data_IF_499216190546
#
_entry.id   IF_499216190546
#
_cell.length_a   1.000
_cell.length_b   1.000
_cell.length_c   1.000
_cell.angle_alpha   90.00
_cell.angle_beta   90.00
_cell.angle_gamma   90.00
#
_symmetry.space_group_name_H-M   'P 1'
#
loop_
_entity.id
_entity.type
_entity.pdbx_description
1 polymer ?
#
# COMPACT_ATOMS: atom_id res chain seq x y z
N UNK A 1 -5.27 -11.61 4.86
CA UNK A 1 -4.42 -11.99 5.50
C UNK A 1 -2.85 -10.94 5.33
N UNK A 2 -2.47 -10.04 5.90
CA UNK A 2 -1.25 -9.76 5.96
C UNK A 2 0.38 -10.53 6.17
N UNK A 3 0.68 -10.69 4.75
CA UNK A 3 2.23 -11.26 5.06
C UNK A 3 2.71 -10.18 5.43
N UNK A 4 3.06 -9.85 5.80
CA UNK A 4 4.64 -8.65 6.60
C UNK A 4 6.09 -10.00 5.77
N UNK A 5 6.40 -8.91 5.37
CA UNK A 5 7.91 -9.62 4.54
C UNK A 5 8.98 -9.90 5.44
N UNK A 6 8.31 -10.95 6.10
CA UNK A 6 9.24 -11.60 7.89
C UNK A 6 10.31 -12.72 7.07
N UNK A 7 10.20 -13.20 6.01
CA UNK A 7 11.02 -14.19 4.79
C UNK A 7 11.83 -13.39 4.61
N UNK A 8 13.35 -12.84 5.30
CA UNK A 8 14.62 -12.20 5.24
C UNK A 8 15.14 -13.49 5.48
N UNK A 9 15.43 -14.45 4.53
CA UNK A 9 16.00 -15.38 4.54
C UNK A 9 17.56 -14.59 3.88
N UNK A 10 19.06 -14.61 4.53
CA UNK A 10 19.59 -14.38 4.28
C UNK A 10 20.39 -15.03 2.93
N UNK A 11 20.93 -14.04 1.83
CA UNK A 11 21.09 -14.78 0.39
C UNK A 11 22.58 -14.72 0.40
N UNK A 12 22.83 -16.27 1.15
CA UNK A 12 24.30 -16.93 1.59
C UNK A 12 24.70 -17.47 0.10
N UNK A 13 23.77 -17.72 -0.84
CA UNK A 13 24.16 -18.31 -1.84
C UNK A 13 24.34 -17.22 -3.35
N UNK A 14 25.17 -17.16 -4.42
CA UNK A 14 25.12 -16.34 -5.64
C UNK A 14 23.71 -16.60 -6.16
N UNK A 15 23.21 -17.85 -6.42
CA UNK A 15 21.59 -18.26 -6.73
C UNK A 15 20.65 -16.90 -6.16
N UNK A 16 20.79 -17.13 -4.65
CA UNK A 16 19.94 -17.02 -3.89
C UNK A 16 19.65 -15.54 -4.20
N UNK A 17 21.07 -14.87 -4.13
CA UNK A 17 21.02 -13.10 -4.36
C UNK A 17 20.34 -12.70 -6.26
N UNK A 18 20.37 -13.94 -7.40
CA UNK A 18 19.82 -13.69 -8.56
C UNK A 18 18.36 -13.59 -8.27
N UNK A 19 17.93 -15.01 -7.44
CA UNK A 19 16.43 -14.74 -7.42
C UNK A 19 15.85 -13.50 -6.70
N UNK A 20 16.40 -13.07 -5.61
CA UNK A 20 16.10 -11.79 -5.12
C UNK A 20 16.17 -10.40 -6.30
N UNK A 21 17.23 -10.19 -6.88
CA UNK A 21 17.02 -9.67 -7.78
C UNK A 21 15.85 -9.68 -9.27
N UNK A 22 16.12 -10.96 -9.44
CA UNK A 22 14.50 -11.20 -10.54
C UNK A 22 13.20 -11.07 -9.22
N UNK A 23 13.51 -11.28 -8.57
CA UNK A 23 11.67 -10.99 -7.70
C UNK A 23 11.48 -9.29 -7.70
N UNK A 24 12.50 -8.89 -7.48
CA UNK A 24 12.00 -7.44 -7.35
C UNK A 24 12.22 -6.86 -8.50
N UNK A 25 13.55 -7.02 -9.50
CA UNK A 25 13.51 -6.26 -10.83
C UNK A 25 12.61 -6.42 -11.85
N UNK A 26 11.60 -7.55 -11.62
CA UNK A 26 10.81 -7.99 -12.29
C UNK A 26 8.90 -7.49 -11.62
N UNK A 27 9.12 -7.23 -10.49
CA UNK A 27 7.96 -6.63 -10.10
C UNK A 27 7.51 -5.36 -10.59
N UNK A 28 6.67 -5.17 -11.76
CA UNK A 28 6.40 -4.21 -11.98
C UNK A 28 5.03 -3.33 -10.76
N UNK A 29 5.42 -2.23 -10.08
CA UNK A 29 5.31 -1.42 -8.81
C UNK A 29 3.76 -0.87 -9.22
N UNK A 30 2.85 -1.38 -8.95
CA UNK A 30 1.61 -0.50 -9.23
C UNK A 30 1.47 1.44 -8.87
N UNK A 31 1.63 2.01 -9.20
CA UNK A 31 1.66 3.21 -9.44
C UNK A 31 0.47 3.76 -8.07
N UNK A 32 1.07 4.38 -7.14
CA UNK A 32 0.08 4.87 -5.90
C UNK A 32 -1.18 6.10 -6.33
N UNK A 33 -1.97 5.89 -6.23
CA UNK A 33 -2.64 6.72 -6.20
C UNK A 33 -1.99 8.25 -5.57
N UNK A 34 -2.21 9.67 -6.16
CA UNK A 34 -2.41 10.98 -5.09
C UNK A 34 -2.99 11.05 -4.57
N UNK A 35 -2.29 11.75 -3.13
CA UNK A 35 -3.56 12.36 -2.26
C UNK A 35 -4.81 12.86 -2.27
N UNK A 36 -3.97 13.68 -3.21
CA UNK A 36 -5.02 14.90 -3.79
C UNK A 36 -6.41 14.05 -4.70
N UNK A 37 -5.87 13.20 -5.35
CA UNK A 37 -7.01 12.57 -6.02
C UNK A 37 -7.75 11.96 -5.24
N UNK A 38 -7.10 10.97 -4.55
CA UNK A 38 -7.44 10.07 -3.35
C UNK A 38 -8.54 11.43 -2.34
N UNK A 39 -8.52 12.35 -2.04
CA UNK A 39 -8.90 13.33 -1.19
C UNK A 39 -10.58 13.66 -1.93
N UNK A 40 -9.88 14.41 -3.79
CA UNK A 40 -11.43 14.28 -3.72
C UNK A 40 -12.58 13.38 -4.32
N UNK A 41 -12.02 11.65 -3.96
CA UNK A 41 -13.03 11.04 -4.01
C UNK A 41 -13.50 11.12 -2.65
N UNK A 42 -12.57 11.09 -1.65
CA UNK A 42 -13.53 10.81 -0.04
C UNK A 42 -14.54 12.07 0.16
N UNK A 43 -13.78 13.38 -0.29
CA UNK A 43 -14.32 14.34 0.62
C UNK A 43 -16.47 14.64 0.23
N UNK A 44 -16.63 13.77 -0.78
CA UNK A 44 -18.38 13.53 -1.09
C UNK A 44 -18.80 12.46 -0.25
N UNK A 45 -18.03 11.47 0.62
CA UNK A 45 -18.30 10.72 0.94
C UNK A 45 -18.46 11.01 3.13
N UNK A 46 -18.04 12.11 3.35
CA UNK A 46 -17.33 13.02 4.31
C UNK A 46 -19.25 13.22 5.10
N UNK A 47 -18.82 12.50 6.56
CA UNK A 47 -20.48 12.70 7.22
C UNK A 47 -20.12 13.94 7.70
N UNK A 48 -21.66 14.83 8.13
CA UNK A 48 -21.66 16.65 8.53
C UNK A 48 -21.26 16.44 10.00
N UNK A 49 -21.71 15.47 10.49
CA UNK A 49 -21.35 15.39 12.12
C UNK A 49 -19.86 15.50 12.58
N UNK A 50 -19.24 14.78 11.71
CA UNK A 50 -17.71 14.98 12.74
C UNK A 50 -16.95 14.87 11.16
N UNK A 51 -16.76 15.87 10.24
CA UNK A 51 -15.76 15.73 9.09
C UNK A 51 -15.05 15.56 9.05
N UNK A 52 -14.01 15.79 9.76
CA UNK A 52 -12.49 15.43 10.10
C UNK A 52 -12.36 14.15 10.83
N UNK A 53 -13.19 13.75 11.56
CA UNK A 53 -13.00 12.43 11.45
C UNK A 53 -13.36 11.23 10.80
N UNK A 54 -14.06 11.44 10.33
CA UNK A 54 -15.04 11.08 9.01
C UNK A 54 -14.38 10.82 7.92
N UNK A 55 -13.37 11.84 7.11
CA UNK A 55 -12.38 12.22 6.54
C UNK A 55 -11.03 11.08 6.43
N UNK A 56 -10.43 11.16 7.85
CA UNK A 56 -9.54 10.56 8.51
C UNK A 56 -9.78 9.46 8.57
N UNK A 57 -10.79 8.63 8.96
CA UNK A 57 -11.39 7.39 8.85
C UNK A 57 -11.52 6.61 7.45
N UNK A 58 -11.97 7.19 6.64
CA UNK A 58 -11.91 6.78 5.24
C UNK A 58 -10.48 7.04 4.08
N UNK A 59 -10.06 7.82 4.39
CA UNK A 59 -8.95 8.20 4.39
C UNK A 59 -8.00 6.47 4.36
N UNK A 60 -8.21 6.50 5.60
CA UNK A 60 -7.19 5.15 6.09
C UNK A 60 -7.57 4.08 5.66
N UNK A 61 -8.98 3.95 5.23
CA UNK A 61 -9.79 2.66 4.88
C UNK A 61 -9.15 2.47 3.47
N UNK A 62 -9.41 3.45 2.35
CA UNK A 62 -8.95 3.99 1.50
C UNK A 62 -7.55 2.67 1.19
N UNK A 63 -6.55 3.31 2.17
CA UNK A 63 -5.08 2.90 2.11
C UNK A 63 -4.97 1.74 2.46
N UNK A 64 -5.66 1.14 3.58
CA UNK A 64 -5.56 -0.16 3.91
C UNK A 64 -5.71 -1.06 2.53
N UNK A 65 -7.08 -0.82 2.17
CA UNK A 65 -7.44 -1.36 0.85
C UNK A 65 -6.63 -1.31 -0.39
N UNK A 66 -6.09 -0.56 -0.66
CA UNK A 66 -5.11 -0.38 -1.88
C UNK A 66 -3.76 -1.59 -1.34
N UNK A 67 -3.40 -1.62 -0.07
CA UNK A 67 -2.39 -2.60 -0.06
C UNK A 67 -2.71 -4.17 0.29
N UNK A 68 -4.26 -4.59 0.39
CA UNK A 68 -4.70 -5.67 0.34
C UNK A 68 -4.54 -6.16 -1.36
#
# INVERSE_FOLDING_TARGET
GWLANTDISPCTSIQAVLQYITKYCSKAEQKSQSYKDMAKEILPKVTNRSPMVSFVAKVMNKLISERD
#
